data_IF_174759924893
#
_entry.id   IF_174759924893
#
_cell.length_a   1.000
_cell.length_b   1.000
_cell.length_c   1.000
_cell.angle_alpha   90.00
_cell.angle_beta   90.00
_cell.angle_gamma   90.00
#
_symmetry.space_group_name_H-M   'P 1'
#
loop_
_entity.id
_entity.type
_entity.pdbx_description
1 polymer ?
#
# COMPACT_ATOMS: atom_id res chain seq x y z
N UNK A 1 7.57 12.19 21.29
CA UNK A 1 7.05 11.42 20.20
C UNK A 1 7.22 9.87 19.88
N UNK A 2 6.00 9.59 20.43
CA UNK A 2 5.30 7.80 20.89
C UNK A 2 6.15 7.10 19.91
N UNK A 3 6.57 5.83 20.28
CA UNK A 3 7.26 5.41 19.70
C UNK A 3 6.24 4.07 18.65
N UNK A 4 5.07 4.72 19.36
CA UNK A 4 3.95 3.81 18.37
C UNK A 4 3.76 4.17 16.85
N UNK A 5 3.58 5.61 16.73
CA UNK A 5 3.48 5.87 15.06
C UNK A 5 3.78 5.41 14.29
N UNK A 6 5.61 4.61 14.50
CA UNK A 6 6.40 4.06 13.61
C UNK A 6 6.44 2.45 13.64
N UNK A 7 5.76 2.09 14.33
CA UNK A 7 5.16 0.45 14.86
C UNK A 7 4.43 -0.03 14.55
N UNK A 8 3.94 -1.65 14.01
CA UNK A 8 3.29 -2.25 13.81
C UNK A 8 2.84 -3.48 14.83
N UNK A 9 2.16 -3.69 15.53
CA UNK A 9 2.12 -4.53 16.82
C UNK A 9 1.74 -6.38 16.16
N UNK A 10 2.30 -7.11 16.62
CA UNK A 10 1.42 -8.57 16.42
C UNK A 10 -0.01 -8.55 16.49
N UNK A 11 -0.43 -9.09 15.42
CA UNK A 11 -1.85 -9.45 15.51
C UNK A 11 -2.21 -9.61 13.13
N UNK A 12 -3.32 -9.56 13.57
CA UNK A 12 -4.42 -9.63 12.16
C UNK A 12 -4.43 -7.94 11.83
N UNK A 13 -4.09 -7.98 10.52
CA UNK A 13 -4.37 -7.28 9.60
C UNK A 13 -5.32 -7.25 8.33
N UNK A 14 -6.42 -6.76 8.18
CA UNK A 14 -6.69 -6.42 6.77
C UNK A 14 -6.42 -5.24 5.58
N UNK A 15 -5.98 -5.78 4.67
CA UNK A 15 -5.34 -5.04 3.90
C UNK A 15 -6.93 -4.09 3.02
N UNK A 16 -6.75 -3.01 3.12
CA UNK A 16 -7.83 -2.01 2.68
C UNK A 16 -8.09 -1.52 1.47
N UNK A 17 -6.36 -0.80 1.19
CA UNK A 17 -6.19 -0.18 -0.05
C UNK A 17 -4.85 -0.59 -0.58
N UNK A 18 -3.97 -0.62 -1.86
CA UNK A 18 -3.10 -0.96 -2.15
C UNK A 18 -2.36 -0.06 -3.48
N UNK A 19 -1.40 0.98 -3.54
CA UNK A 19 -0.70 1.77 -4.62
C UNK A 19 0.27 1.64 -4.76
N UNK A 20 0.77 1.05 -5.80
CA UNK A 20 2.23 0.59 -6.12
C UNK A 20 2.65 1.99 -6.21
N UNK A 21 3.66 2.26 -5.69
CA UNK A 21 4.26 3.75 -5.67
C UNK A 21 5.97 3.42 -6.32
N UNK A 22 6.40 2.54 -7.28
CA UNK A 22 7.80 2.22 -7.77
C UNK A 22 7.41 2.64 -9.24
N UNK A 23 6.11 3.18 -9.39
CA UNK A 23 5.77 2.87 -11.29
C UNK A 23 4.88 4.81 -10.57
N UNK A 24 5.31 5.27 -11.97
CA UNK A 24 4.48 6.52 -12.75
C UNK A 24 2.61 6.19 -12.51
N UNK A 25 2.22 7.03 -12.16
CA UNK A 25 0.66 7.24 -12.51
C UNK A 25 0.31 6.63 -13.29
N UNK A 26 0.62 7.56 -14.68
CA UNK A 26 0.36 7.16 -16.11
C UNK A 26 0.80 5.48 -16.77
N UNK A 27 1.54 4.95 -16.02
CA UNK A 27 2.06 3.72 -16.39
C UNK A 27 1.16 2.70 -15.60
N UNK A 28 0.92 3.35 -14.83
CA UNK A 28 -0.41 2.15 -14.12
C UNK A 28 -1.76 2.33 -14.24
N UNK A 29 -2.08 3.19 -15.27
CA UNK A 29 -3.35 3.64 -15.75
C UNK A 29 -3.12 1.83 -16.92
N UNK A 30 -2.44 1.86 -18.02
CA UNK A 30 -2.14 1.18 -18.77
C UNK A 30 -1.70 0.12 -19.03
N UNK A 31 -0.43 -0.23 -17.66
CA UNK A 31 0.19 -1.36 -17.36
C UNK A 31 -0.48 -2.63 -16.85
N UNK A 32 -0.66 -3.90 -17.08
CA UNK A 32 -0.70 -5.58 -16.81
C UNK A 32 -0.29 -6.26 -15.88
N UNK A 33 1.21 -6.02 -15.80
CA UNK A 33 2.24 -6.53 -15.59
C UNK A 33 2.85 -6.18 -14.35
N UNK A 34 3.13 -7.48 -12.84
CA UNK A 34 3.95 -6.55 -11.66
C UNK A 34 4.95 -7.38 -11.22
N UNK A 35 6.18 -7.22 -11.82
CA UNK A 35 7.67 -7.61 -11.20
C UNK A 35 8.50 -6.89 -10.54
N UNK A 36 8.31 -7.07 -9.00
CA UNK A 36 9.14 -5.96 -8.69
C UNK A 36 8.62 -4.23 -8.50
N UNK A 37 7.56 -4.08 -7.75
CA UNK A 37 6.84 -2.90 -7.13
C UNK A 37 7.52 -3.08 -5.85
N UNK A 38 7.16 -2.21 -5.22
CA UNK A 38 7.22 -0.93 -4.04
C UNK A 38 5.55 -0.54 -3.91
N UNK A 39 5.00 -1.19 -2.91
CA UNK A 39 3.55 -1.11 -2.75
C UNK A 39 3.29 -0.26 -0.99
N UNK A 40 2.43 0.90 -1.09
CA UNK A 40 1.74 1.45 -0.21
C UNK A 40 0.56 1.19 0.21
N UNK A 41 0.19 0.60 1.37
CA UNK A 41 -0.93 0.09 1.23
C UNK A 41 -1.90 0.77 2.61
N UNK A 42 -2.91 0.66 2.87
CA UNK A 42 -3.82 1.36 4.08
C UNK A 42 -3.90 -0.06 4.60
N UNK A 43 -3.85 0.11 5.89
CA UNK A 43 -4.30 -1.75 6.50
C UNK A 43 -4.79 -1.40 7.59
N UNK A 44 -5.50 -2.37 8.14
CA UNK A 44 -6.84 -2.05 9.44
C UNK A 44 -6.64 -3.56 10.50
N UNK A 45 -6.10 -3.06 11.50
CA UNK A 45 -5.99 -3.75 12.76
C UNK A 45 -7.46 -2.88 13.95
N UNK A 46 -7.42 -3.95 15.18
CA UNK A 46 -8.05 -3.64 16.72
C UNK A 46 -7.85 -2.19 16.84
N UNK A 47 -6.42 -1.75 16.83
CA UNK A 47 -6.21 -0.42 17.20
C UNK A 47 -6.37 0.34 15.91
N UNK A 48 -6.66 0.22 15.03
CA UNK A 48 -7.73 1.14 13.89
C UNK A 48 -6.76 0.98 12.78
N UNK A 49 -6.32 2.14 11.88
CA UNK A 49 -5.79 2.30 10.45
C UNK A 49 -4.52 2.62 10.79
N UNK A 50 -3.46 1.79 9.99
CA UNK A 50 -1.86 2.10 9.62
C UNK A 50 -1.75 2.40 8.21
N UNK A 51 -1.00 3.44 7.70
CA UNK A 51 -0.07 3.23 6.12
C UNK A 51 0.98 2.18 6.79
N UNK A 52 1.33 1.04 5.35
CA UNK A 52 2.60 0.29 5.58
C UNK A 52 3.21 0.57 4.25
N UNK A 53 4.68 0.26 3.94
CA UNK A 53 4.79 0.20 3.03
C UNK A 53 5.55 -1.16 2.53
N UNK A 54 4.68 -1.92 1.44
CA UNK A 54 5.44 -3.47 1.29
C UNK A 54 6.99 -3.18 0.24
N UNK A 55 7.98 -3.46 0.72
CA UNK A 55 9.00 -3.10 0.05
C UNK A 55 9.78 -4.08 -0.90
N UNK A 56 9.12 -5.12 -0.72
CA UNK A 56 9.18 -6.49 -1.46
C UNK A 56 8.13 -6.60 -2.42
N UNK A 57 8.05 -6.89 -3.50
CA UNK A 57 6.93 -7.49 -4.34
C UNK A 57 5.83 -8.55 -3.61
N UNK A 58 4.17 -8.07 -4.16
CA UNK A 58 3.45 -8.21 -3.28
C UNK A 58 2.63 -9.11 -4.39
N UNK A 59 1.86 -9.84 -4.44
CA UNK A 59 0.63 -11.29 -5.26
C UNK A 59 -0.62 -10.49 -4.88
N UNK A 60 -0.94 -9.79 -3.49
CA UNK A 60 -2.23 -9.65 -2.83
C UNK A 60 -2.67 -8.19 -3.07
N UNK A 61 -4.05 -7.94 -3.04
CA UNK A 61 -4.53 -6.56 -3.20
C UNK A 61 -5.38 -6.11 -2.05
N UNK A 62 -6.32 -5.08 -2.17
CA UNK A 62 -7.35 -4.96 -1.20
C UNK A 62 -8.54 -6.05 -0.56
N UNK A 63 -8.62 -5.99 0.28
CA UNK A 63 -9.22 -6.91 0.93
C UNK A 63 -8.54 -8.19 1.79
N UNK A 64 -7.50 -8.62 1.17
CA UNK A 64 -6.16 -9.38 1.37
C UNK A 64 -6.67 -9.37 3.28
N UNK A 65 -5.68 -10.45 3.99
CA UNK A 65 -5.53 -10.61 5.51
C UNK A 65 -4.25 -10.67 5.62
N UNK A 66 -3.23 -10.35 6.10
CA UNK A 66 -1.85 -10.87 7.02
C UNK A 66 -2.19 -10.71 8.22
N UNK A 67 -1.00 -11.63 8.71
CA UNK A 67 -0.89 -11.69 9.97
C UNK A 67 0.75 -11.36 10.37
N UNK A 68 1.07 -10.36 11.36
CA UNK A 68 2.14 -10.29 11.84
C UNK A 68 2.60 -11.37 12.98
N UNK A 69 3.49 -12.03 12.83
CA UNK A 69 4.10 -12.59 14.19
C UNK A 69 4.33 -12.18 15.29
N UNK A 70 5.19 -11.29 14.92
CA UNK A 70 6.04 -10.09 15.88
C UNK A 70 5.74 -9.23 16.10
N UNK A 71 6.41 -7.79 16.65
CA UNK A 71 5.94 -6.72 16.48
C UNK A 71 7.19 -6.12 15.91
N UNK A 72 6.44 -5.14 14.77
CA UNK A 72 7.69 -4.92 13.24
C UNK A 72 7.68 -3.30 13.80
N UNK A 73 9.19 -2.63 14.09
CA UNK A 73 9.28 -1.81 15.04
C UNK A 73 9.69 -0.30 13.46
N UNK A 74 8.46 -1.11 12.40
CA UNK A 74 9.31 -0.18 11.15
C UNK A 74 7.63 -0.28 10.11
N UNK A 75 6.96 0.56 9.57
CA UNK A 75 6.04 0.92 8.42
C UNK A 75 6.47 0.10 7.09
N UNK A 76 7.86 -0.17 6.86
CA UNK A 76 8.25 -1.19 5.87
C UNK A 76 8.33 -2.16 6.48
N UNK A 77 7.72 -3.28 5.39
CA UNK A 77 7.38 -4.66 5.46
C UNK A 77 8.09 -5.42 4.46
N UNK A 78 8.59 -6.27 4.87
CA UNK A 78 9.20 -7.36 4.29
C UNK A 78 8.19 -8.32 4.09
N UNK A 79 8.58 -9.66 2.86
CA UNK A 79 7.98 -10.74 2.77
C UNK A 79 8.01 -11.97 4.29
N UNK A 80 9.58 -11.38 4.82
CA UNK A 80 9.56 -11.95 6.10
C UNK A 80 8.44 -11.81 7.57
N UNK A 81 8.15 -10.30 7.64
CA UNK A 81 7.87 -9.85 9.03
C UNK A 81 5.78 -10.05 8.32
N UNK A 82 5.67 -10.74 7.69
CA UNK A 82 4.05 -11.16 7.39
C UNK A 82 3.41 -12.48 7.25
N UNK A 83 2.64 -12.74 7.25
CA UNK A 83 2.35 -14.40 6.62
C UNK A 83 0.93 -13.90 6.06
N UNK A 84 0.27 -14.14 4.97
CA UNK A 84 -0.95 -13.95 4.42
C UNK A 84 -1.70 -15.15 4.73
N UNK A 85 -2.73 -14.51 5.46
CA UNK A 85 -3.93 -15.54 5.49
C UNK A 85 -5.16 -15.80 5.43
N UNK A 86 -5.71 -15.06 4.07
CA UNK A 86 -6.16 -14.61 2.88
C UNK A 86 -5.92 -13.85 1.64
N UNK A 87 -5.62 -14.15 0.61
CA UNK A 87 -5.57 -13.57 -0.72
C UNK A 87 -6.92 -13.56 -1.63
N UNK A 88 -6.72 -11.71 -1.66
CA UNK A 88 -7.52 -11.23 -2.80
C UNK A 88 -6.11 -10.95 -3.67
N UNK A 89 -6.70 -11.20 -5.35
CA UNK A 89 -5.44 -10.86 -6.17
C UNK A 89 -5.38 -9.05 -6.17
N UNK A 90 -4.24 -9.01 -6.30
CA UNK A 90 -4.04 -7.28 -6.56
C UNK A 90 -4.45 -6.96 -8.21
N UNK A 91 -5.05 -5.97 -7.88
CA UNK A 91 -5.79 -5.22 -9.02
C UNK A 91 -5.54 -3.36 -8.67
N UNK A 92 -4.86 -3.05 -9.55
CA UNK A 92 -4.45 -1.49 -9.20
C UNK A 92 -5.86 -1.33 -9.15
N UNK A 93 -5.54 0.04 -8.18
CA UNK A 93 -6.97 1.13 -7.80
C UNK A 93 -7.21 1.88 -9.21
N UNK A 94 -7.88 1.65 -10.15
CA UNK A 94 -7.84 2.73 -11.44
C UNK A 94 -8.70 3.85 -10.62
N UNK A 95 -9.58 3.95 -10.32
CA UNK A 95 -10.27 4.86 -10.19
C UNK A 95 -9.59 5.92 -9.16
N UNK A 96 -8.67 5.33 -7.93
CA UNK A 96 -7.90 6.05 -7.55
C UNK A 96 -6.79 7.01 -8.39
N UNK A 97 -6.15 6.14 -9.29
CA UNK A 97 -5.18 6.65 -10.22
C UNK A 97 -5.87 8.14 -11.01
N UNK A 98 -6.64 7.60 -11.30
CA UNK A 98 -7.24 8.58 -12.35
C UNK A 98 -7.69 10.09 -11.23
N UNK A 99 -8.26 9.67 -10.09
CA UNK A 99 -8.51 10.93 -9.28
C UNK A 99 -6.88 11.44 -9.02
N UNK A 100 -6.03 11.03 -8.82
CA UNK A 100 -4.71 11.48 -8.82
C UNK A 100 -3.95 12.44 -10.01
N UNK A 101 -4.11 11.46 -10.90
CA UNK A 101 -4.11 12.54 -11.76
C UNK A 101 -4.38 13.51 -12.57
N UNK A 102 -5.83 13.37 -12.31
CA UNK A 102 -7.08 14.67 -12.42
C UNK A 102 -6.23 16.10 -11.43
N UNK A 103 -5.98 15.52 -10.29
CA UNK A 103 -5.55 16.34 -9.30
C UNK A 103 -4.34 17.12 -9.49
N UNK A 104 -3.30 16.40 -9.90
CA UNK A 104 -1.93 16.56 -10.79
C UNK A 104 -2.41 17.68 -11.96
N UNK A 105 -3.11 17.98 -12.49
CA UNK A 105 -3.01 18.45 -13.98
C UNK A 105 -3.99 19.94 -13.38
N UNK A 106 -5.05 19.52 -12.67
CA UNK A 106 -5.49 20.94 -11.89
C UNK A 106 -4.09 21.84 -11.16
N UNK A 107 -3.30 21.46 -10.53
CA UNK A 107 -2.42 21.87 -9.97
C UNK A 107 -1.31 22.87 -10.67
N UNK A 108 -1.19 21.84 -12.07
CA UNK A 108 -0.35 22.40 -13.22
C UNK A 108 -0.64 23.31 -13.80
N UNK A 109 -2.46 23.87 -13.57
CA UNK A 109 -2.51 25.27 -13.93
C UNK A 109 -2.76 26.33 -13.53
N UNK A 110 -2.36 26.12 -12.30
CA UNK A 110 -2.10 27.15 -11.24
C UNK A 110 -0.59 27.52 -10.94
N UNK A 111 0.17 26.73 -11.42
CA UNK A 111 1.40 27.03 -11.41
C UNK A 111 1.40 27.94 -13.06
N UNK A 112 1.67 29.02 -13.05
CA UNK A 112 1.97 30.10 -14.15
C UNK A 112 3.66 30.26 -14.13
N UNK A 113 4.28 29.84 -15.27
CA UNK A 113 5.93 30.33 -15.05
C UNK A 113 5.97 31.79 -14.94
#
# INVERSE_FOLDING_TARGET
MSADAFSLNKGRYKVIEVLCISKSLLSLKTEIEIPKSMHKALVQSESGYKIVYFIDPIDFGAGSRILLKEKVNSLLLRNIDYVITYRKNYRTNTALVEKLLLKNTENTRWVKP
#
